data_IF_674191270128
#
_entry.id   IF_674191270128
#
_cell.length_a   1.000
_cell.length_b   1.000
_cell.length_c   1.000
_cell.angle_alpha   90.00
_cell.angle_beta   90.00
_cell.angle_gamma   90.00
#
_symmetry.space_group_name_H-M   'P 1'
#
loop_
_entity.id
_entity.type
_entity.pdbx_description
1 polymer ?
#
# COMPACT_ATOMS: atom_id res chain seq x y z
N UNK A 1 -5.08 -5.35 -18.07
CA UNK A 1 -4.42 -3.93 -17.56
C UNK A 1 -4.92 -2.51 -18.35
N UNK A 2 -5.42 -1.30 -18.52
CA UNK A 2 -5.74 -0.44 -19.67
C UNK A 2 -4.74 -0.21 -20.56
N UNK A 3 -3.76 -0.45 -19.88
CA UNK A 3 -2.30 0.37 -20.50
C UNK A 3 -2.17 -0.79 -22.00
N UNK A 4 -2.26 -2.01 -21.53
CA UNK A 4 -2.02 -3.27 -22.61
C UNK A 4 -3.63 -3.15 -23.68
N UNK A 5 -4.62 -2.48 -23.15
CA UNK A 5 -5.64 -2.35 -24.53
C UNK A 5 -5.57 -1.34 -24.76
N UNK A 6 -5.09 0.17 -24.45
CA UNK A 6 -5.51 1.42 -24.95
C UNK A 6 -4.12 2.17 -24.80
N UNK A 7 -2.72 1.28 -24.49
CA UNK A 7 -1.74 2.08 -24.60
C UNK A 7 -1.38 3.04 -23.09
N UNK A 8 0.06 3.41 -22.59
CA UNK A 8 0.48 3.94 -21.26
C UNK A 8 -0.07 5.38 -21.19
N UNK A 9 -0.22 6.06 -22.57
CA UNK A 9 -0.49 7.94 -22.39
C UNK A 9 -1.94 7.35 -22.04
N UNK A 10 -2.93 6.73 -22.69
CA UNK A 10 -4.58 6.58 -22.00
C UNK A 10 -4.61 6.43 -21.11
N UNK A 11 -4.13 4.97 -19.96
CA UNK A 11 -3.74 4.81 -18.57
C UNK A 11 -3.64 5.70 -18.01
N UNK A 12 -2.43 6.75 -18.08
CA UNK A 12 -2.19 7.90 -17.43
C UNK A 12 -3.45 8.93 -16.99
N UNK A 13 -3.93 8.98 -18.91
CA UNK A 13 -4.46 9.80 -18.35
C UNK A 13 -6.13 9.83 -17.83
N UNK A 14 -6.62 8.66 -17.95
CA UNK A 14 -7.78 8.03 -17.14
C UNK A 14 -7.64 8.07 -15.70
N UNK A 15 -6.56 7.82 -15.08
CA UNK A 15 -5.72 7.80 -13.58
C UNK A 15 -6.19 9.41 -13.79
N UNK A 16 -5.91 10.32 -13.98
CA UNK A 16 -5.42 11.65 -13.73
C UNK A 16 -6.92 12.04 -13.72
N UNK A 17 -7.82 11.06 -14.83
CA UNK A 17 -9.20 11.71 -14.85
C UNK A 17 -10.05 11.53 -13.31
N UNK A 18 -9.88 10.58 -13.16
CA UNK A 18 -10.64 9.65 -11.94
C UNK A 18 -9.72 10.41 -10.80
N UNK A 19 -8.66 10.51 -10.33
CA UNK A 19 -8.10 11.47 -9.49
C UNK A 19 -8.31 12.76 -9.49
N UNK A 20 -9.29 13.58 -10.50
CA UNK A 20 -9.62 15.07 -10.63
C UNK A 20 -10.98 14.56 -10.26
N UNK A 21 -11.69 13.39 -10.43
CA UNK A 21 -13.41 13.37 -10.08
C UNK A 21 -12.91 12.92 -8.66
N UNK A 22 -12.24 12.46 -8.01
CA UNK A 22 -12.96 11.67 -6.30
C UNK A 22 -12.27 13.09 -6.06
N UNK A 23 -11.48 14.18 -6.21
CA UNK A 23 -11.15 15.27 -5.25
C UNK A 23 -12.52 16.09 -5.30
N UNK A 24 -12.86 16.56 -6.79
CA UNK A 24 -14.07 16.88 -6.67
C UNK A 24 -15.15 16.77 -5.94
N UNK A 25 -15.31 15.16 -5.78
CA UNK A 25 -16.61 14.58 -4.82
C UNK A 25 -16.05 14.64 -3.45
N UNK A 26 -14.70 14.34 -2.98
CA UNK A 26 -14.25 14.91 -1.90
C UNK A 26 -14.26 16.71 -1.54
N UNK A 27 -14.05 17.35 -1.62
CA UNK A 27 -14.29 18.90 -1.92
C UNK A 27 -15.92 19.11 -1.49
N UNK A 28 -16.71 18.37 -2.24
CA UNK A 28 -18.28 19.07 -2.22
C UNK A 28 -18.79 17.94 -1.03
N UNK A 29 -18.11 16.96 -0.20
CA UNK A 29 -18.62 16.90 0.71
C UNK A 29 -18.37 17.94 2.30
N UNK A 30 -18.03 19.09 1.48
CA UNK A 30 -17.64 20.31 2.53
C UNK A 30 -17.53 20.40 4.38
N UNK A 31 -16.18 19.16 3.97
CA UNK A 31 -15.35 18.21 5.28
C UNK A 31 -14.41 18.19 5.43
N UNK A 32 -13.94 19.32 6.31
CA UNK A 32 -12.44 19.85 6.45
C UNK A 32 -11.52 18.80 6.89
N UNK A 33 -12.39 17.84 7.66
CA UNK A 33 -11.38 16.46 8.63
C UNK A 33 -11.00 15.41 7.52
N UNK A 34 -12.00 15.12 6.85
CA UNK A 34 -12.24 14.34 5.33
C UNK A 34 -11.81 14.74 4.16
N UNK A 35 -11.21 16.07 3.99
CA UNK A 35 -10.43 16.49 2.92
C UNK A 35 -8.69 16.63 3.62
N UNK A 36 -8.59 16.99 4.60
CA UNK A 36 -7.24 16.62 4.99
C UNK A 36 -7.10 15.09 5.06
N UNK A 37 -7.81 14.20 5.73
CA UNK A 37 -7.73 12.85 5.82
C UNK A 37 -7.03 12.30 4.00
N UNK A 38 -7.85 12.49 3.35
CA UNK A 38 -7.75 12.21 1.87
C UNK A 38 -6.76 12.51 1.35
N UNK A 39 -6.23 14.05 1.49
CA UNK A 39 -4.95 14.53 1.19
C UNK A 39 -3.42 14.00 1.84
N UNK A 40 -3.94 13.67 2.79
CA UNK A 40 -2.57 12.60 3.31
C UNK A 40 -2.22 10.88 3.10
N UNK A 41 -3.76 10.32 2.47
CA UNK A 41 -3.15 9.27 1.85
C UNK A 41 -2.71 9.16 0.33
N UNK A 42 -3.03 10.60 -0.26
CA UNK A 42 -2.32 11.02 -1.34
C UNK A 42 -0.99 10.79 -1.53
N UNK A 43 -0.46 11.36 -0.59
CA UNK A 43 1.12 12.09 0.12
C UNK A 43 1.75 10.91 0.81
N UNK A 44 1.35 9.97 1.37
CA UNK A 44 1.13 8.65 2.01
C UNK A 44 1.47 7.66 0.40
N UNK A 45 0.58 7.50 -0.25
CA UNK A 45 0.94 6.87 -1.73
C UNK A 45 2.02 7.14 -2.32
N UNK A 46 2.23 8.64 -2.78
CA UNK A 46 3.64 9.19 -3.74
C UNK A 46 4.81 9.09 -2.89
N UNK A 47 4.68 9.27 -1.02
CA UNK A 47 5.90 9.03 -0.48
C UNK A 47 6.10 7.09 -0.47
N UNK A 48 5.25 6.55 -0.56
CA UNK A 48 5.18 4.77 -0.53
C UNK A 48 6.22 4.46 -2.06
N UNK A 49 5.64 5.09 -3.16
CA UNK A 49 5.65 4.58 -4.60
C UNK A 49 7.86 5.05 -4.55
N UNK A 50 7.61 6.37 -4.03
CA UNK A 50 9.19 7.04 -4.20
C UNK A 50 9.86 5.86 -3.06
N UNK A 51 9.68 6.25 -2.07
CA UNK A 51 10.58 4.58 -0.94
C UNK A 51 11.09 3.59 -1.86
N UNK A 52 9.61 2.76 -2.46
CA UNK A 52 9.67 1.77 -2.98
C UNK A 52 11.16 1.30 -4.04
N UNK A 53 10.68 2.45 -5.02
CA UNK A 53 11.51 2.67 -6.15
C UNK A 53 13.31 3.16 -5.58
N UNK A 54 13.21 3.81 -4.59
CA UNK A 54 14.67 4.29 -3.78
C UNK A 54 15.52 2.67 -3.02
N UNK A 55 14.59 1.57 -2.63
CA UNK A 55 14.99 0.60 -2.00
C UNK A 55 14.47 -0.25 -2.88
N UNK A 56 14.85 -1.02 -4.08
CA UNK A 56 14.78 -2.11 -4.25
C UNK A 56 16.75 -2.48 -5.06
N UNK A 57 16.37 -3.76 -4.46
CA UNK A 57 17.46 -4.97 -3.84
C UNK A 57 18.91 -4.17 -3.32
N UNK A 58 17.95 -2.98 -1.75
CA UNK A 58 18.34 -3.06 -0.76
C UNK A 58 18.35 -3.92 0.12
N UNK A 59 19.37 -5.29 0.42
CA UNK A 59 19.66 -5.91 1.07
C UNK A 59 19.96 -5.45 2.80
N UNK A 60 19.57 -4.70 3.02
CA UNK A 60 19.50 -3.58 4.46
C UNK A 60 18.43 -3.06 5.09
N UNK A 61 17.37 -3.42 3.98
CA UNK A 61 15.82 -2.88 4.33
C UNK A 61 15.62 -3.66 5.96
N UNK A 62 15.29 -2.99 6.97
CA UNK A 62 14.40 -3.41 7.77
C UNK A 62 13.22 -3.47 8.01
N UNK A 63 12.83 -4.10 9.37
CA UNK A 63 11.28 -4.48 9.23
C UNK A 63 10.53 -2.97 9.31
N UNK A 64 11.02 -1.99 10.01
CA UNK A 64 10.46 -1.11 10.55
C UNK A 64 10.08 -0.20 9.17
N UNK A 65 11.46 -0.44 8.13
CA UNK A 65 11.15 0.49 6.50
C UNK A 65 10.27 -0.16 5.81
N UNK A 66 9.81 -1.90 5.68
CA UNK A 66 8.84 -2.07 5.60
C UNK A 66 7.33 -2.25 5.59
N UNK A 67 7.47 -2.37 6.92
CA UNK A 67 5.99 -1.64 8.11
C UNK A 67 5.61 -0.36 7.15
N UNK A 68 6.28 0.64 7.21
CA UNK A 68 5.95 2.13 6.63
C UNK A 68 6.10 1.85 5.57
N UNK A 69 6.74 1.13 4.43
CA UNK A 69 6.34 0.59 3.20
C UNK A 69 4.73 0.84 2.86
N UNK A 70 4.35 -0.70 3.77
CA UNK A 70 3.26 -1.04 3.66
C UNK A 70 1.96 -0.68 4.37
N UNK A 71 2.28 0.43 4.87
CA UNK A 71 1.34 1.62 5.41
C UNK A 71 1.38 2.63 4.32
N UNK A 72 2.29 3.07 3.66
CA UNK A 72 2.07 3.99 3.14
C UNK A 72 1.24 3.26 1.73
N UNK A 73 1.29 2.05 1.26
CA UNK A 73 0.82 1.44 0.32
C UNK A 73 -0.32 0.98 -0.20
N UNK A 74 -1.16 0.51 1.29
CA UNK A 74 -2.53 0.42 1.55
C UNK A 74 -3.03 0.92 2.60
N UNK A 75 -2.52 0.60 3.86
CA UNK A 75 -2.65 0.55 5.43
C UNK A 75 -3.55 2.13 5.48
N UNK A 76 -2.66 3.10 4.80
CA UNK A 76 -3.13 4.62 4.97
C UNK A 76 -4.89 4.84 4.69
N UNK A 77 -4.93 4.52 3.47
CA UNK A 77 -6.23 4.07 2.59
C UNK A 77 -7.70 3.71 3.52
N UNK A 78 -7.00 2.31 4.11
CA UNK A 78 -7.90 2.02 5.15
C UNK A 78 -8.43 2.14 6.30
N UNK A 79 -7.31 2.75 6.92
CA UNK A 79 -7.14 3.60 8.11
C UNK A 79 -8.05 4.98 8.01
N UNK A 80 -7.75 5.43 7.03
CA UNK A 80 -8.60 6.67 6.45
C UNK A 80 -10.17 6.56 6.10
N UNK A 81 -10.11 4.83 5.60
CA UNK A 81 -11.69 5.27 5.50
C UNK A 81 -12.48 4.68 5.87
N UNK A 82 -12.08 4.11 7.13
CA UNK A 82 -12.82 3.51 8.03
C UNK A 82 -13.06 4.84 9.01
N UNK A 83 -11.83 5.58 9.12
CA UNK A 83 -11.66 6.77 9.95
C UNK A 83 -12.96 7.90 9.46
N UNK A 84 -12.73 8.05 8.43
CA UNK A 84 -14.04 8.93 7.20
C UNK A 84 -15.41 8.35 7.36
N UNK A 85 -15.57 7.43 7.50
CA UNK A 85 -17.03 6.80 7.56
C UNK A 85 -17.79 7.21 9.26
N UNK A 86 -16.40 6.99 10.07
CA UNK A 86 -17.26 7.37 11.37
C UNK A 86 -17.10 9.11 11.96
N UNK A 87 -16.29 9.21 11.16
CA UNK A 87 -16.96 11.34 11.07
C UNK A 87 -17.98 11.57 10.66
N UNK A 88 -18.37 10.85 9.37
CA UNK A 88 -19.47 10.94 8.53
C UNK A 88 -20.75 10.53 9.34
N UNK A 89 -20.88 9.57 10.62
CA UNK A 89 -21.69 9.12 11.35
C UNK A 89 -21.83 9.40 12.61
N UNK A 90 -20.91 10.87 12.52
CA UNK A 90 -21.31 11.56 13.87
C UNK A 90 -20.61 10.54 15.32
N UNK A 91 -19.83 9.78 15.35
CA UNK A 91 -18.97 8.75 16.06
C UNK A 91 -18.19 9.62 17.16
N UNK A 92 -18.29 9.24 18.25
CA UNK A 92 -17.11 9.99 19.29
C UNK A 92 -15.94 9.63 18.76
N UNK A 93 -15.35 10.47 19.09
CA UNK A 93 -13.73 10.47 18.45
C UNK A 93 -13.30 9.69 18.97
N UNK A 94 -12.71 9.14 20.40
CA UNK A 94 -12.31 8.09 20.96
C UNK A 94 -12.64 6.79 19.91
N UNK A 95 -13.81 6.50 19.82
CA UNK A 95 -13.92 5.45 18.56
C UNK A 95 -14.07 5.71 17.22
N UNK A 96 -13.37 7.20 16.37
CA UNK A 96 -13.13 7.41 15.64
C UNK A 96 -11.42 7.34 15.34
N UNK A 97 -10.77 7.50 16.60
CA UNK A 97 -9.46 6.80 16.69
C UNK A 97 -9.11 5.35 16.64
N UNK A 98 -10.47 4.75 17.57
CA UNK A 98 -10.00 3.22 17.14
C UNK A 98 -10.51 2.18 16.36
N UNK A 99 -10.87 3.19 14.94
CA UNK A 99 -11.77 3.13 13.82
C UNK A 99 -10.68 2.94 13.07
N UNK A 100 -9.93 4.12 12.89
CA UNK A 100 -8.36 4.50 12.10
C UNK A 100 -7.49 3.31 12.15
N UNK A 101 -6.96 3.26 13.96
CA UNK A 101 -6.31 1.86 14.49
C UNK A 101 -6.67 0.67 14.01
N UNK A 102 -7.97 0.18 13.51
CA UNK A 102 -8.38 -1.27 13.63
C UNK A 102 -7.73 -0.69 11.77
N UNK A 103 -8.08 0.12 10.85
CA UNK A 103 -8.27 0.04 9.37
C UNK A 103 -6.41 0.02 9.43
N UNK A 104 -5.98 0.48 9.98
CA UNK A 104 -4.26 0.22 9.66
C UNK A 104 -4.08 -0.87 9.74
N UNK A 105 -4.26 -1.47 11.00
CA UNK A 105 -3.51 -3.11 11.27
C UNK A 105 -4.22 -4.12 10.43
N UNK A 106 -5.56 -3.91 9.80
CA UNK A 106 -5.89 -4.80 8.95
C UNK A 106 -5.50 -4.62 7.82
N UNK A 107 -4.94 -3.07 6.92
CA UNK A 107 -4.17 -2.96 6.25
C UNK A 107 -3.09 -3.66 6.05
N UNK A 108 -2.41 -3.47 7.14
CA UNK A 108 -1.00 -4.15 7.56
C UNK A 108 -0.87 -5.71 7.42
N UNK A 109 -2.00 -6.28 7.86
CA UNK A 109 -2.32 -7.48 7.81
C UNK A 109 -2.67 -8.11 6.38
N UNK A 110 -3.13 -7.49 5.79
CA UNK A 110 -3.57 -7.76 3.85
C UNK A 110 -2.23 -7.81 3.46
N UNK A 111 -1.54 -6.74 3.72
CA UNK A 111 0.20 -6.74 2.86
C UNK A 111 0.82 -7.72 3.07
N UNK A 112 0.46 -8.46 4.36
CA UNK A 112 1.78 -9.40 4.79
C UNK A 112 0.89 -10.69 4.32
N UNK A 113 -0.43 -10.80 4.14
CA UNK A 113 -1.05 -11.78 3.25
C UNK A 113 -0.32 -12.20 2.57
N UNK A 114 -0.69 -10.72 1.57
CA UNK A 114 -0.21 -10.80 -0.05
C UNK A 114 1.04 -11.10 -0.23
N UNK A 115 2.03 -10.80 0.83
CA UNK A 115 3.84 -11.12 0.61
C UNK A 115 3.65 -12.61 0.46
N UNK A 116 3.45 -13.32 1.72
CA UNK A 116 3.36 -14.47 1.81
C UNK A 116 2.99 -15.24 0.78
N UNK A 117 1.55 -14.86 -0.02
CA UNK A 117 1.07 -15.55 -0.90
C UNK A 117 2.21 -15.42 -2.23
N UNK A 118 2.64 -14.58 -2.18
CA UNK A 118 4.04 -14.45 -3.73
C UNK A 118 4.77 -15.50 -3.77
N UNK A 119 5.09 -16.37 -2.36
CA UNK A 119 5.91 -17.01 -2.32
C UNK A 119 5.34 -18.49 -2.46
N UNK A 120 4.17 -19.09 -1.57
CA UNK A 120 3.49 -19.91 -1.28
C UNK A 120 2.17 -20.68 -1.69
N UNK A 121 1.90 -19.68 -2.91
CA UNK A 121 0.73 -19.90 -4.00
C UNK A 121 1.40 -20.82 -5.76
N UNK A 122 1.30 -21.68 -6.10
CA UNK A 122 1.31 -22.03 -7.22
C UNK A 122 1.24 -20.74 -8.40
N UNK A 123 2.11 -20.44 -9.44
CA UNK A 123 2.04 -20.05 -10.32
C UNK A 123 0.91 -19.78 -11.85
N UNK A 124 0.25 -21.39 -11.42
CA UNK A 124 -1.50 -21.15 -11.93
C UNK A 124 -2.45 -20.54 -11.09
N UNK A 125 -1.62 -20.37 -9.60
CA UNK A 125 -3.45 -19.02 -8.77
C UNK A 125 -3.12 -17.95 -8.98
N UNK A 126 -1.78 -17.48 -8.97
CA UNK A 126 -1.38 -16.18 -8.82
C UNK A 126 -1.48 -15.18 -10.16
N UNK A 127 -1.37 -16.34 -11.52
CA UNK A 127 -1.37 -15.18 -12.71
C UNK A 127 -0.24 -14.73 -12.96
N UNK A 128 0.86 -15.11 -12.23
CA UNK A 128 2.00 -14.37 -11.92
C UNK A 128 3.47 -15.70 -11.42
N UNK A 129 4.64 -15.52 -11.91
CA UNK A 129 5.77 -16.26 -11.28
C UNK A 129 5.58 -15.95 -9.53
N UNK A 130 6.09 -17.63 -9.36
CA UNK A 130 6.14 -17.12 -7.92
C UNK A 130 7.63 -16.27 -7.07
N UNK A 131 7.40 -15.80 -6.55
CA UNK A 131 8.77 -14.78 -5.96
C UNK A 131 8.77 -13.48 -7.27
N UNK A 132 7.66 -12.98 -7.50
CA UNK A 132 8.05 -12.13 -8.50
C UNK A 132 8.40 -10.54 -7.57
N UNK A 133 7.80 -10.68 -6.31
CA UNK A 133 8.72 -9.19 -5.68
C UNK A 133 9.89 -9.14 -5.84
N UNK A 134 10.52 -10.47 -5.21
CA UNK A 134 11.32 -10.74 -4.96
C UNK A 134 12.13 -10.52 -5.95
N UNK A 135 12.09 -11.02 -7.53
CA UNK A 135 12.56 -11.24 -8.81
C UNK A 135 12.91 -9.63 -9.12
N UNK A 136 11.87 -8.58 -8.67
CA UNK A 136 11.83 -7.04 -9.01
C UNK A 136 12.86 -6.69 -8.05
N UNK A 137 13.15 -7.15 -6.98
CA UNK A 137 14.10 -6.65 -5.99
C UNK A 137 13.41 -5.88 -5.03
N UNK A 138 12.03 -5.93 -4.78
CA UNK A 138 10.97 -5.70 -3.58
C UNK A 138 10.92 -6.59 -2.48
N UNK A 139 12.24 -6.28 -1.54
CA UNK A 139 12.40 -7.45 -0.47
C UNK A 139 10.76 -6.90 0.26
N UNK A 140 9.90 -8.13 0.44
CA UNK A 140 9.24 -8.52 1.41
C UNK A 140 9.49 -8.98 2.91
N UNK A 141 8.27 -8.58 4.12
CA UNK A 141 8.63 -9.67 5.47
C UNK A 141 9.49 -10.94 5.09
N UNK A 142 8.67 -11.88 4.46
CA UNK A 142 9.15 -13.32 4.30
C UNK A 142 11.00 -13.44 3.94
N UNK A 143 11.41 -12.37 3.24
CA UNK A 143 12.51 -12.15 3.01
C UNK A 143 13.47 -11.66 3.83
N UNK A 144 13.25 -10.76 4.56
CA UNK A 144 13.60 -9.79 5.62
C UNK A 144 13.85 -11.12 7.10
N UNK A 145 12.81 -11.61 7.67
CA UNK A 145 13.13 -12.73 8.19
C UNK A 145 14.07 -13.85 7.97
N UNK A 146 14.14 -13.76 6.28
CA UNK A 146 15.13 -14.71 5.71
C UNK A 146 16.32 -15.02 5.91
N UNK A 147 16.67 -13.13 5.14
CA UNK A 147 17.96 -12.77 5.88
C UNK A 147 18.33 -12.73 6.53
N UNK A 148 17.49 -12.53 7.99
CA UNK A 148 17.89 -12.21 9.62
C UNK A 148 18.46 -13.86 10.28
N UNK A 149 17.55 -14.86 9.72
CA UNK A 149 18.36 -16.05 10.13
C UNK A 149 19.29 -16.64 9.59
N UNK A 150 19.42 -16.14 8.14
CA UNK A 150 20.77 -17.08 6.91
C UNK A 150 21.42 -15.82 6.39
N UNK A 151 22.17 -14.88 6.90
CA UNK A 151 22.48 -14.22 6.11
C UNK A 151 23.45 -14.31 5.26
N UNK A 152 23.98 -15.69 4.71
CA UNK A 152 24.79 -16.33 3.86
C UNK A 152 23.83 -15.93 2.06
N UNK A 153 22.68 -16.00 2.75
CA UNK A 153 21.24 -16.03 1.31
C UNK A 153 21.76 -14.64 0.54
N UNK A 154 22.10 -13.63 1.24
CA UNK A 154 22.50 -12.25 0.36
C UNK A 154 23.20 -12.60 -0.67
N UNK A 155 24.24 -13.36 -0.59
CA UNK A 155 25.10 -13.95 -1.66
C UNK A 155 24.34 -14.58 -3.07
N UNK A 156 22.98 -15.20 -2.59
CA UNK A 156 22.81 -16.00 -3.96
C UNK A 156 21.19 -14.70 -4.57
N UNK A 157 20.87 -13.68 -3.94
CA UNK A 157 19.45 -12.72 -4.43
C UNK A 157 19.93 -11.67 -5.45
#
# INVERSE_FOLDING_TARGET
MVNQLYGIKIAILVGDFMFAQSSWYFTNLENLEVIKLISQVIKDFASGEIKQASSLFDYDVKLEDYLLKSYYKIASLIAASTKGATIFSGADPSVTEQMYEYGKNLGLSVQAVDDILDFTQSAKQLGKPVGNDLAKGNLTASVIFTLENEPKLRDII
#
